data_IF_435168285455
#
_entry.id   IF_435168285455
#
_cell.length_a   1.000
_cell.length_b   1.000
_cell.length_c   1.000
_cell.angle_alpha   90.00
_cell.angle_beta   90.00
_cell.angle_gamma   90.00
#
_symmetry.space_group_name_H-M   'P 1'
#
loop_
_entity.id
_entity.type
_entity.pdbx_description
1 polymer ?
#
# COMPACT_ATOMS: atom_id res chain seq x y z
N UNK A 1 -68.06 -33.13 -9.37
CA UNK A 1 -67.61 -33.34 -10.54
C UNK A 1 -67.64 -32.17 -11.34
N UNK A 2 -66.29 -31.77 -11.58
CA UNK A 2 -66.26 -30.91 -12.15
C UNK A 2 -65.69 -31.18 -13.75
N UNK A 3 -66.27 -31.44 -14.65
CA UNK A 3 -65.46 -32.34 -16.09
C UNK A 3 -64.19 -30.99 -16.11
N UNK A 4 -62.86 -31.71 -16.51
CA UNK A 4 -61.53 -31.16 -17.14
C UNK A 4 -62.14 -30.90 -18.65
N UNK A 5 -62.00 -30.32 -19.12
CA UNK A 5 -62.57 -29.76 -20.71
C UNK A 5 -60.94 -30.09 -21.06
N UNK A 6 -60.37 -31.31 -21.67
CA UNK A 6 -60.06 -32.03 -23.26
C UNK A 6 -59.07 -31.74 -23.70
N UNK A 7 -58.15 -30.63 -23.25
CA UNK A 7 -56.84 -30.71 -24.03
C UNK A 7 -55.74 -31.13 -23.39
N UNK A 8 -55.19 -31.90 -24.33
CA UNK A 8 -53.95 -32.32 -23.79
C UNK A 8 -52.78 -31.27 -23.88
N UNK A 9 -52.29 -31.75 -22.26
CA UNK A 9 -51.03 -30.80 -22.12
C UNK A 9 -49.71 -31.20 -23.08
N UNK A 10 -49.74 -29.69 -23.55
CA UNK A 10 -48.39 -29.58 -24.43
C UNK A 10 -46.77 -30.02 -23.93
N UNK A 11 -46.99 -31.07 -25.28
CA UNK A 11 -45.34 -32.07 -24.78
C UNK A 11 -44.18 -31.28 -24.69
N UNK A 12 -44.22 -29.76 -25.06
CA UNK A 12 -43.13 -29.09 -24.81
C UNK A 12 -43.50 -27.29 -24.54
N UNK A 13 -43.30 -26.95 -23.35
CA UNK A 13 -43.53 -25.94 -22.94
C UNK A 13 -41.58 -25.47 -22.58
N UNK A 14 -41.63 -23.99 -23.23
CA UNK A 14 -40.59 -23.39 -23.52
C UNK A 14 -40.78 -22.25 -22.00
N UNK A 15 -39.51 -22.39 -20.84
CA UNK A 15 -39.74 -21.77 -20.16
C UNK A 15 -38.60 -20.74 -20.23
N UNK A 16 -39.52 -19.61 -20.29
CA UNK A 16 -38.23 -18.23 -20.83
C UNK A 16 -37.86 -18.00 -19.45
N UNK A 17 -36.80 -17.76 -19.26
CA UNK A 17 -35.35 -17.85 -18.13
C UNK A 17 -36.35 -16.14 -17.28
N UNK A 18 -36.28 -15.67 -16.02
CA UNK A 18 -36.71 -14.73 -15.54
C UNK A 18 -36.50 -13.56 -15.74
N UNK A 19 -36.93 -12.44 -15.93
CA UNK A 19 -35.88 -11.11 -16.47
C UNK A 19 -35.52 -10.32 -15.16
N UNK A 20 -34.29 -10.63 -15.78
CA UNK A 20 -33.12 -10.24 -14.60
C UNK A 20 -33.52 -8.70 -14.38
N UNK A 21 -34.31 -8.24 -13.01
CA UNK A 21 -34.24 -7.05 -13.04
C UNK A 21 -33.23 -6.72 -11.82
N UNK A 22 -32.30 -5.86 -12.00
CA UNK A 22 -31.43 -4.89 -11.07
C UNK A 22 -31.99 -4.16 -9.97
N UNK A 23 -31.62 -4.88 -9.31
CA UNK A 23 -32.37 -4.00 -7.56
C UNK A 23 -31.41 -3.87 -7.13
N UNK A 24 -31.50 -2.42 -6.01
CA UNK A 24 -30.59 -2.25 -4.83
C UNK A 24 -29.54 -3.06 -4.50
N UNK A 25 -28.41 -3.11 -5.04
CA UNK A 25 -27.02 -3.98 -4.42
C UNK A 25 -27.09 -4.94 -5.34
N UNK A 26 -27.64 -5.15 -6.95
CA UNK A 26 -27.54 -6.14 -7.95
C UNK A 26 -25.92 -5.46 -8.19
N UNK A 27 -24.99 -6.49 -8.23
CA UNK A 27 -23.39 -5.97 -8.64
C UNK A 27 -22.94 -5.72 -7.44
N UNK A 28 -22.93 -5.70 -6.43
CA UNK A 28 -22.43 -5.87 -4.89
C UNK A 28 -22.03 -6.69 -4.62
N UNK A 29 -21.37 -8.06 -5.63
CA UNK A 29 -21.14 -9.06 -4.96
C UNK A 29 -19.68 -9.49 -5.13
N UNK A 30 -18.85 -9.43 -4.28
CA UNK A 30 -17.14 -9.69 -4.47
C UNK A 30 -16.83 -10.81 -5.36
N UNK A 31 -15.97 -10.65 -6.36
CA UNK A 31 -15.97 -11.92 -7.02
C UNK A 31 -14.98 -12.61 -6.35
N UNK A 32 -15.43 -14.09 -6.64
CA UNK A 32 -14.33 -15.65 -5.86
C UNK A 32 -12.91 -15.56 -6.43
N UNK A 33 -11.89 -15.56 -5.71
CA UNK A 33 -10.58 -16.39 -6.37
C UNK A 33 -10.62 -16.23 -7.94
N UNK A 34 -11.79 -17.32 -8.18
CA UNK A 34 -11.58 -18.29 -9.22
C UNK A 34 -12.34 -17.02 -10.70
N UNK A 35 -13.16 -16.37 -10.09
CA UNK A 35 -13.64 -15.22 -11.18
C UNK A 35 -12.71 -14.22 -11.37
N UNK A 36 -12.02 -13.50 -10.38
CA UNK A 36 -10.96 -13.08 -10.39
C UNK A 36 -9.51 -13.08 -11.30
N UNK A 37 -9.52 -14.62 -11.39
CA UNK A 37 -8.11 -15.24 -12.18
C UNK A 37 -8.80 -15.15 -13.22
N UNK A 38 -10.08 -15.67 -13.82
CA UNK A 38 -10.59 -15.62 -15.14
C UNK A 38 -10.37 -14.17 -15.28
N UNK A 39 -10.84 -13.19 -14.80
CA UNK A 39 -11.00 -12.32 -14.93
C UNK A 39 -9.73 -11.55 -15.53
N UNK A 40 -8.65 -11.57 -14.94
CA UNK A 40 -7.24 -11.52 -15.21
C UNK A 40 -6.66 -12.12 -16.59
N UNK A 41 -6.79 -13.87 -17.03
CA UNK A 41 -6.47 -13.88 -18.04
C UNK A 41 -7.32 -13.54 -19.14
N UNK A 42 -8.42 -13.04 -18.80
CA UNK A 42 -9.03 -12.62 -20.16
C UNK A 42 -8.85 -11.48 -20.67
N UNK A 43 -8.10 -10.30 -19.60
CA UNK A 43 -7.68 -9.17 -20.28
C UNK A 43 -6.84 -9.14 -21.15
N UNK A 44 -6.77 -8.20 -22.32
CA UNK A 44 -5.34 -8.72 -23.36
C UNK A 44 -4.28 -8.18 -22.63
N UNK A 45 -3.40 -8.61 -23.13
CA UNK A 45 -1.53 -8.53 -22.90
C UNK A 45 -2.02 -6.81 -23.53
N UNK A 46 -0.96 -6.00 -23.02
CA UNK A 46 -0.36 -5.48 -23.52
C UNK A 46 1.15 -4.35 -23.17
N UNK A 47 1.27 -3.89 -24.04
CA UNK A 47 2.87 -3.47 -24.09
C UNK A 47 2.88 -2.24 -22.47
N UNK A 48 4.10 -2.47 -21.24
CA UNK A 48 3.98 -1.57 -20.15
C UNK A 48 4.57 -0.75 -21.06
N UNK A 49 4.49 0.68 -21.16
CA UNK A 49 5.62 2.18 -21.40
C UNK A 49 6.68 2.05 -20.51
N UNK A 50 6.34 1.48 -19.24
CA UNK A 50 7.92 1.85 -18.53
C UNK A 50 8.67 0.60 -18.77
N UNK A 51 8.51 -0.45 -18.92
CA UNK A 51 9.29 -1.61 -18.75
C UNK A 51 9.25 -2.45 -19.98
N UNK A 52 8.00 -1.71 -21.05
CA UNK A 52 8.04 -2.45 -22.62
C UNK A 52 7.85 -3.68 -22.52
N UNK A 53 8.04 -4.31 -21.50
CA UNK A 53 7.00 -5.28 -21.46
C UNK A 53 5.52 -5.91 -22.28
N UNK A 54 5.09 -7.01 -22.66
CA UNK A 54 3.97 -7.66 -22.50
C UNK A 54 3.67 -8.30 -20.93
N UNK A 55 2.48 -7.61 -20.95
CA UNK A 55 1.81 -8.74 -19.51
C UNK A 55 0.14 -8.02 -19.41
N UNK A 56 0.04 -8.37 -18.03
CA UNK A 56 -1.46 -7.61 -17.65
C UNK A 56 -1.52 -6.40 -17.19
N UNK A 57 -0.14 -5.92 -16.69
CA UNK A 57 -0.15 -4.44 -16.01
C UNK A 57 0.14 -3.81 -17.04
N UNK A 58 0.27 -2.06 -16.22
CA UNK A 58 0.11 -1.04 -16.62
C UNK A 58 1.22 -0.08 -16.20
N UNK A 59 1.76 1.10 -16.64
CA UNK A 59 2.54 1.60 -16.47
C UNK A 59 2.62 2.72 -15.29
N UNK A 60 1.06 2.43 -14.84
CA UNK A 60 0.95 3.12 -13.21
C UNK A 60 1.40 1.96 -12.16
N UNK A 61 0.87 0.43 -12.73
CA UNK A 61 1.17 -0.56 -11.85
C UNK A 61 2.58 -1.59 -12.16
N UNK A 62 3.50 -0.81 -12.68
CA UNK A 62 4.65 -2.03 -13.10
C UNK A 62 5.57 -2.10 -11.80
N UNK A 63 5.49 -3.28 -11.92
CA UNK A 63 6.15 -3.85 -10.82
C UNK A 63 7.10 -3.57 -10.41
N UNK A 64 8.59 -3.69 -11.83
CA UNK A 64 9.71 -3.14 -12.04
C UNK A 64 10.30 -2.03 -11.70
N UNK A 65 9.23 -1.21 -11.41
CA UNK A 65 9.65 0.27 -11.54
C UNK A 65 9.12 0.72 -9.99
N UNK A 66 7.74 -0.35 -9.34
CA UNK A 66 7.45 -0.05 -7.86
C UNK A 66 8.76 -0.61 -6.82
N UNK A 67 9.61 -1.39 -7.28
CA UNK A 67 10.32 -1.57 -6.60
C UNK A 67 11.70 -0.84 -6.26
N UNK A 68 11.85 -0.46 -8.10
CA UNK A 68 12.93 1.15 -7.90
C UNK A 68 12.52 2.34 -7.08
N UNK A 69 11.09 2.63 -7.55
CA UNK A 69 10.79 3.44 -5.76
C UNK A 69 10.52 3.17 -4.46
N UNK A 70 10.76 1.82 -4.18
CA UNK A 70 11.34 1.58 -2.69
C UNK A 70 12.61 2.19 -2.21
N UNK A 71 13.22 1.84 -3.04
CA UNK A 71 14.79 1.92 -3.13
C UNK A 71 15.17 3.55 -2.90
N UNK A 72 14.35 4.06 -3.63
CA UNK A 72 14.42 5.38 -3.88
C UNK A 72 13.81 6.15 -2.84
N UNK A 73 12.10 5.82 -1.98
CA UNK A 73 12.06 6.36 -1.26
C UNK A 73 12.50 6.54 0.25
N UNK A 74 12.20 8.10 0.52
CA UNK A 74 13.26 8.38 1.37
C UNK A 74 13.34 7.53 3.41
N UNK A 75 13.77 6.90 4.12
CA UNK A 75 13.06 6.26 5.07
C UNK A 75 12.09 7.11 6.11
N UNK A 76 10.85 6.28 6.16
CA UNK A 76 10.24 6.67 7.31
C UNK A 76 10.73 7.14 8.51
N UNK A 77 9.66 7.93 9.22
CA UNK A 77 10.24 8.35 10.31
C UNK A 77 10.21 6.93 11.37
N UNK A 78 9.58 5.81 11.08
CA UNK A 78 9.83 4.45 12.00
C UNK A 78 11.30 4.01 11.69
N UNK A 79 11.45 3.68 10.07
CA UNK A 79 12.59 3.24 10.27
C UNK A 79 14.29 4.01 10.29
N UNK A 80 14.16 5.44 10.03
CA UNK A 80 14.79 6.20 10.89
C UNK A 80 15.26 6.47 11.89
N UNK A 81 14.01 6.28 12.87
CA UNK A 81 13.97 5.76 14.35
C UNK A 81 14.60 4.55 14.72
N UNK A 82 13.61 3.40 14.01
CA UNK A 82 14.76 1.88 14.48
C UNK A 82 16.26 2.46 13.91
N UNK A 83 16.50 2.41 12.37
CA UNK A 83 18.07 2.93 12.83
C UNK A 83 18.57 3.31 13.66
N UNK A 84 18.44 4.20 14.26
CA UNK A 84 18.78 5.25 15.42
C UNK A 84 19.12 4.90 16.55
N UNK A 85 18.03 3.24 16.82
CA UNK A 85 18.13 2.65 18.05
C UNK A 85 19.26 1.44 17.70
N UNK A 86 19.57 1.04 16.48
CA UNK A 86 20.23 -0.13 16.33
C UNK A 86 21.94 0.52 16.35
N UNK A 87 22.16 1.51 16.46
CA UNK A 87 23.41 2.39 16.34
C UNK A 87 23.95 1.92 17.67
N UNK A 88 25.22 1.62 17.96
CA UNK A 88 26.17 1.20 19.14
C UNK A 88 25.99 3.11 20.31
N UNK A 89 25.63 3.32 21.23
CA UNK A 89 26.18 4.13 21.80
C UNK A 89 27.42 4.41 22.35
N UNK A 90 27.71 5.32 22.30
CA UNK A 90 29.36 5.96 22.60
C UNK A 90 29.39 6.91 23.68
N UNK A 91 30.35 7.02 24.67
CA UNK A 91 30.96 7.56 25.91
C UNK A 91 31.37 8.99 25.15
N UNK A 92 30.60 10.14 25.14
CA UNK A 92 30.86 11.42 24.64
C UNK A 92 32.38 12.48 25.64
N UNK A 93 33.01 12.27 25.14
CA UNK A 93 34.51 12.88 25.69
C UNK A 93 34.25 14.59 26.35
N UNK A 94 33.45 14.96 25.97
CA UNK A 94 32.83 16.46 26.56
C UNK A 94 31.89 16.13 28.01
N UNK A 95 30.99 15.68 28.21
CA UNK A 95 30.00 14.63 29.06
C UNK A 95 30.28 13.90 29.67
N UNK A 96 30.98 12.84 29.44
CA UNK A 96 31.85 12.17 29.83
C UNK A 96 30.36 10.54 29.68
N UNK A 97 29.36 10.96 29.19
CA UNK A 97 28.15 9.88 29.42
C UNK A 97 28.17 9.08 28.00
N UNK A 98 27.25 7.77 27.93
CA UNK A 98 26.81 6.97 27.44
C UNK A 98 25.70 7.90 26.07
N UNK A 99 25.90 8.05 24.81
CA UNK A 99 24.68 8.37 24.07
C UNK A 99 24.87 7.85 22.41
N UNK A 100 23.73 8.18 21.80
CA UNK A 100 24.01 8.55 20.33
C UNK A 100 24.37 9.93 19.72
N UNK A 101 25.37 10.87 20.48
CA UNK A 101 25.91 11.63 20.03
C UNK A 101 27.68 11.93 20.62
N UNK A 102 28.22 12.65 19.91
CA UNK A 102 29.68 13.25 20.28
C UNK A 102 29.71 13.87 20.79
N UNK A 103 31.14 14.44 20.82
CA UNK A 103 31.95 15.86 21.15
C UNK A 103 31.47 17.48 20.48
N UNK A 104 31.15 17.10 19.01
CA UNK A 104 30.67 17.93 18.37
C UNK A 104 28.80 18.12 17.87
N UNK A 105 28.18 16.82 18.80
CA UNK A 105 26.76 16.87 19.40
C UNK A 105 26.78 17.18 20.58
N UNK A 106 27.50 17.34 21.26
CA UNK A 106 26.81 17.41 22.70
C UNK A 106 25.81 18.64 23.46
N UNK A 107 24.58 17.98 23.44
CA UNK A 107 23.56 19.55 24.04
C UNK A 107 23.90 20.02 25.25
N UNK A 108 24.46 19.07 26.10
CA UNK A 108 25.40 19.60 27.26
C UNK A 108 26.29 20.70 27.37
N UNK A 109 27.06 20.51 26.08
CA UNK A 109 28.40 21.10 26.18
C UNK A 109 27.96 22.20 25.60
N UNK A 110 26.90 22.62 24.03
CA UNK A 110 26.49 23.68 23.97
C UNK A 110 25.70 24.30 24.25
N UNK A 111 24.86 23.94 25.23
CA UNK A 111 24.29 24.47 26.22
C UNK A 111 25.06 25.57 27.40
N UNK A 112 26.28 24.63 27.69
CA UNK A 112 27.47 25.72 28.38
C UNK A 112 28.18 26.45 27.63
N UNK A 113 28.25 26.58 26.53
CA UNK A 113 29.00 27.34 25.85
C UNK A 113 28.36 28.73 25.60
N UNK A 114 26.78 28.31 24.96
CA UNK A 114 25.62 29.55 25.09
C UNK A 114 25.62 30.16 26.62
N UNK A 115 25.59 29.76 27.50
CA UNK A 115 25.40 30.58 29.02
C UNK A 115 26.75 31.11 29.45
N UNK A 116 28.01 30.87 28.64
CA UNK A 116 29.12 31.30 28.70
C UNK A 116 29.06 32.43 27.87
N UNK A 117 28.31 32.19 26.24
CA UNK A 117 28.95 33.62 25.93
C UNK A 117 27.68 34.95 25.82
N UNK A 118 26.56 34.63 26.59
CA UNK A 118 25.42 35.57 27.35
C UNK A 118 26.29 36.23 27.88
N UNK A 119 27.21 35.69 29.54
CA UNK A 119 27.40 36.35 30.60
C UNK A 119 28.70 38.01 29.73
N UNK A 120 29.24 36.97 28.69
CA UNK A 120 30.43 37.80 28.00
C UNK A 120 29.94 38.79 27.66
N UNK A 121 28.51 39.02 27.04
CA UNK A 121 27.81 40.19 26.61
C UNK A 121 27.33 40.83 27.58
N UNK A 122 26.94 40.54 28.70
CA UNK A 122 26.74 41.44 29.41
C UNK A 122 28.02 42.49 30.44
N UNK A 123 28.92 42.52 29.96
CA UNK A 123 30.24 43.31 30.45
C UNK A 123 31.03 44.20 29.18
#
# INVERSE_FOLDING_TARGET
MEEFYGAEAPQKVDVQPPEVVSMKGYGSRLPSRVEKALKLKSRPMRQCKKCQEWGHHNSRNCDKFKEKEKMSRLPSRVEKALKLKSKPMRQCKKCQEWGHHNSRNCDKFKEKEKMRSSRNSDV
#
